data_IF_754822161740
#
_entry.id   IF_754822161740
#
_cell.length_a   1.000
_cell.length_b   1.000
_cell.length_c   1.000
_cell.angle_alpha   90.00
_cell.angle_beta   90.00
_cell.angle_gamma   90.00
#
_symmetry.space_group_name_H-M   'P 1'
#
loop_
_entity.id
_entity.type
_entity.pdbx_description
1 polymer ?
#
# COMPACT_ATOMS: atom_id res chain seq x y z
N UNK A 1 -11.52 11.83 15.83
CA UNK A 1 -10.56 12.47 14.71
C UNK A 1 -8.71 11.58 15.16
N UNK A 2 -8.63 12.00 16.18
CA UNK A 2 -7.22 12.07 16.44
C UNK A 2 -6.78 10.59 16.68
N UNK A 3 -7.84 9.58 17.77
CA UNK A 3 -7.60 8.65 17.57
C UNK A 3 -7.87 7.87 16.19
N UNK A 4 -8.51 7.97 15.54
CA UNK A 4 -8.77 7.30 14.09
C UNK A 4 -7.43 7.72 13.43
N UNK A 5 -6.58 8.71 12.86
CA UNK A 5 -5.49 9.53 12.67
C UNK A 5 -4.32 8.73 12.58
N UNK A 6 -4.11 8.22 14.80
CA UNK A 6 -3.09 7.53 15.39
C UNK A 6 -2.97 6.76 14.55
N UNK A 7 -4.05 5.83 14.49
CA UNK A 7 -4.37 4.41 14.15
C UNK A 7 -4.25 4.35 12.60
N UNK A 8 -4.45 5.34 12.10
CA UNK A 8 -3.80 4.67 10.61
C UNK A 8 -2.21 5.01 10.52
N UNK A 9 -2.01 6.47 11.06
CA UNK A 9 -1.03 6.42 10.80
C UNK A 9 0.32 5.07 11.69
N UNK A 10 0.04 4.66 12.61
CA UNK A 10 0.73 3.47 12.70
C UNK A 10 0.45 2.16 12.40
N UNK A 11 -0.29 1.91 11.35
CA UNK A 11 -1.21 0.93 10.42
C UNK A 11 -0.51 1.04 9.00
N UNK A 12 0.10 2.41 8.53
CA UNK A 12 0.82 3.15 7.76
C UNK A 12 2.00 3.17 7.67
N UNK A 13 2.47 2.94 8.72
CA UNK A 13 4.41 2.82 9.07
C UNK A 13 4.43 1.10 8.61
N UNK A 14 3.57 0.44 8.70
CA UNK A 14 3.72 -0.61 8.91
C UNK A 14 3.03 -1.29 7.40
N UNK A 15 2.25 -0.55 6.12
CA UNK A 15 1.42 -1.25 5.75
C UNK A 15 2.28 -1.71 4.48
N UNK A 16 3.57 -1.10 3.81
CA UNK A 16 4.80 -1.86 3.18
C UNK A 16 5.43 -3.05 3.13
N UNK A 17 5.28 -3.94 4.84
CA UNK A 17 5.86 -5.00 5.27
C UNK A 17 4.73 -6.07 5.23
N UNK A 18 3.57 -5.51 4.52
CA UNK A 18 2.28 -6.87 4.01
C UNK A 18 3.00 -7.24 3.09
N UNK A 19 3.40 -6.42 1.44
CA UNK A 19 3.76 -7.22 0.58
C UNK A 19 4.93 -7.63 0.74
N UNK A 20 5.97 -7.33 1.59
CA UNK A 20 7.56 -7.59 1.52
C UNK A 20 7.47 -8.90 2.36
N UNK A 21 6.37 -9.09 3.20
CA UNK A 21 5.73 -10.42 4.20
C UNK A 21 5.56 -11.90 3.14
N UNK A 22 4.74 -11.49 1.99
CA UNK A 22 4.05 -11.99 1.25
C UNK A 22 5.20 -11.95 0.04
N UNK A 23 5.74 -11.51 -0.43
CA UNK A 23 7.24 -11.65 -1.07
C UNK A 23 8.28 -12.63 -0.18
N UNK A 24 8.44 -12.02 0.61
CA UNK A 24 9.95 -13.28 1.49
C UNK A 24 8.85 -14.58 1.46
N UNK A 25 7.79 -14.69 1.86
CA UNK A 25 7.23 -15.89 1.81
C UNK A 25 6.96 -16.58 0.50
N UNK A 26 6.71 -15.74 -0.57
CA UNK A 26 6.58 -16.67 -1.57
C UNK A 26 8.23 -16.74 -1.95
N UNK A 27 9.48 -16.59 -1.89
CA UNK A 27 10.63 -16.61 -2.04
C UNK A 27 11.06 -18.27 -1.62
N UNK A 28 10.49 -17.88 0.06
CA UNK A 28 10.96 -19.24 1.05
C UNK A 28 10.12 -20.69 0.78
N UNK A 29 8.53 -20.09 0.56
CA UNK A 29 7.64 -21.03 0.36
C UNK A 29 6.71 -21.45 -0.62
N UNK A 30 6.34 -22.63 -1.23
CA UNK A 30 5.63 -22.92 -2.28
C UNK A 30 4.14 -22.55 -2.61
N UNK A 31 3.72 -22.81 -1.50
CA UNK A 31 2.20 -22.52 -0.68
C UNK A 31 2.12 -21.69 0.20
N UNK A 32 0.74 -20.61 0.14
CA UNK A 32 0.23 -20.11 0.92
C UNK A 32 -0.80 -19.33 1.16
N UNK A 33 -1.12 -19.24 2.37
CA UNK A 33 -2.51 -18.70 2.33
C UNK A 33 -2.63 -17.20 3.00
N UNK A 34 -1.39 -16.82 2.89
CA UNK A 34 -1.28 -15.49 3.12
C UNK A 34 -1.22 -14.59 2.11
N UNK A 35 -1.26 -14.65 0.48
CA UNK A 35 -1.74 -14.38 -0.63
C UNK A 35 -3.66 -13.84 -0.31
N UNK A 36 -3.68 -14.42 0.57
CA UNK A 36 -5.12 -14.64 0.66
C UNK A 36 -5.95 -13.45 2.11
N UNK A 37 -4.75 -13.40 2.87
CA UNK A 37 -5.56 -12.67 3.92
C UNK A 37 -4.63 -11.22 3.52
N UNK A 38 -3.43 -10.99 3.15
CA UNK A 38 -2.74 -9.85 3.09
C UNK A 38 -3.69 -8.95 2.52
N UNK A 39 -4.40 -9.22 1.52
CA UNK A 39 -5.51 -8.23 0.63
C UNK A 39 -6.05 -7.23 1.57
N UNK A 40 -6.80 -8.60 2.61
CA UNK A 40 -7.69 -7.88 3.73
C UNK A 40 -7.02 -7.16 4.79
N UNK A 41 -5.79 -7.00 5.18
CA UNK A 41 -4.98 -6.24 5.99
C UNK A 41 -4.66 -4.63 5.21
N UNK A 42 -4.59 -5.09 3.65
CA UNK A 42 -4.80 -3.51 3.02
C UNK A 42 -6.01 -2.68 2.88
N UNK A 43 -6.96 -3.75 2.60
CA UNK A 43 -8.35 -3.15 3.03
C UNK A 43 -8.83 -2.16 4.06
N UNK A 44 -8.63 -2.92 5.24
CA UNK A 44 -8.31 -2.24 6.36
C UNK A 44 -8.02 -1.16 6.48
N UNK A 45 -6.54 -0.56 6.21
CA UNK A 45 -5.56 0.40 6.42
C UNK A 45 -6.29 1.44 5.16
N UNK A 46 -6.40 1.09 3.98
CA UNK A 46 -7.09 2.18 3.20
C UNK A 46 -8.29 2.78 3.41
N UNK A 47 -9.32 1.73 3.97
CA UNK A 47 -10.52 2.24 4.56
C UNK A 47 -10.60 3.21 5.28
N UNK A 48 -9.41 3.29 6.19
CA UNK A 48 -9.76 4.19 7.55
C UNK A 48 -8.65 5.28 7.10
N UNK A 49 -7.82 5.33 6.24
CA UNK A 49 -7.22 6.46 5.16
C UNK A 49 -8.44 7.02 4.43
N UNK A 50 -9.29 6.32 3.74
CA UNK A 50 -9.96 7.07 2.90
C UNK A 50 -11.21 7.63 3.87
N UNK A 51 -11.82 7.20 4.95
CA UNK A 51 -12.44 7.74 5.89
C UNK A 51 -12.17 9.01 6.19
N UNK A 52 -10.41 8.62 6.67
CA UNK A 52 -10.00 10.19 6.98
C UNK A 52 -10.17 11.30 5.97
N UNK A 53 -9.26 10.63 4.93
CA UNK A 53 -9.82 11.60 3.59
C UNK A 53 -11.17 12.50 3.50
N UNK A 54 -12.29 11.76 3.68
CA UNK A 54 -13.21 12.39 3.73
C UNK A 54 -13.96 13.01 4.80
N UNK A 55 -13.47 12.94 6.07
CA UNK A 55 -13.74 13.64 7.61
C UNK A 55 -13.00 14.64 7.89
N UNK A 56 -11.69 14.21 7.87
CA UNK A 56 -10.90 15.31 8.43
C UNK A 56 -10.01 16.54 8.33
N UNK A 57 -10.44 17.00 6.99
CA UNK A 57 -10.01 18.02 6.50
C UNK A 57 -8.47 17.88 5.91
N UNK A 58 -7.86 16.63 6.17
CA UNK A 58 -6.52 16.55 5.91
C UNK A 58 -6.19 16.36 4.47
N UNK A 59 -5.66 17.64 4.14
CA UNK A 59 -5.10 17.71 2.54
C UNK A 59 -3.79 16.61 2.06
N UNK A 60 -4.28 15.78 1.41
CA UNK A 60 -3.11 15.04 0.67
C UNK A 60 -3.64 14.86 -0.39
N UNK A 61 -2.74 14.21 -1.21
CA UNK A 61 -2.66 14.41 -2.78
C UNK A 61 -3.87 13.79 -3.26
N UNK A 62 -4.64 13.70 -3.93
CA UNK A 62 -5.48 12.82 -4.49
C UNK A 62 -4.98 11.70 -5.04
N UNK A 63 -3.76 11.59 -5.21
CA UNK A 63 -3.26 10.65 -5.82
C UNK A 63 -2.92 9.34 -4.98
N UNK A 64 -2.90 10.17 -3.70
CA UNK A 64 -2.53 9.06 -2.04
C UNK A 64 -3.93 7.82 -2.63
N UNK A 65 -5.25 8.21 -2.51
CA UNK A 65 -6.10 7.29 -2.58
C UNK A 65 -6.32 6.61 -3.97
N UNK A 66 -5.69 7.09 -5.05
CA UNK A 66 -5.37 6.32 -6.07
C UNK A 66 -4.94 5.43 -5.89
N UNK A 67 -3.27 5.12 -5.85
CA UNK A 67 -2.71 4.25 -5.49
C UNK A 67 -2.72 3.48 -4.65
N UNK A 68 -3.50 3.72 -3.51
CA UNK A 68 -4.09 2.65 -2.52
C UNK A 68 -4.94 1.55 -3.12
N UNK A 69 -6.04 2.37 -3.97
CA UNK A 69 -7.19 1.66 -4.34
C UNK A 69 -6.90 0.54 -5.84
N UNK A 70 -5.61 1.39 -6.47
CA UNK A 70 -4.99 0.24 -7.35
C UNK A 70 -4.39 -0.89 -6.73
N UNK A 71 -3.87 -0.43 -5.46
CA UNK A 71 -2.69 -1.81 -5.12
C UNK A 71 -3.82 -2.81 -4.43
N UNK A 72 -4.96 -2.61 -3.66
CA UNK A 72 -5.64 -3.26 -3.44
C UNK A 72 -6.19 -4.22 -4.88
N UNK A 73 -6.58 -3.60 -5.89
CA UNK A 73 -7.11 -3.87 -7.05
C UNK A 73 -6.50 -5.15 -7.60
N UNK A 74 -5.08 -4.80 -7.35
CA UNK A 74 -3.73 -5.74 -7.53
C UNK A 74 -3.54 -7.08 -7.07
N UNK A 75 -3.90 -6.49 -5.67
CA UNK A 75 -4.03 -7.56 -4.35
C UNK A 75 -4.67 -8.83 -4.64
N UNK A 76 -6.23 -8.51 -4.57
CA UNK A 76 -7.25 -9.19 -4.85
C UNK A 76 -7.09 -9.89 -6.20
N UNK A 77 -6.82 -9.38 -7.14
CA UNK A 77 -6.83 -10.04 -8.74
C UNK A 77 -5.93 -11.12 -8.39
N UNK A 78 -4.95 -11.30 -7.47
CA UNK A 78 -3.69 -12.03 -7.62
C UNK A 78 -3.92 -13.26 -6.73
N UNK A 79 -5.30 -13.12 -5.53
CA UNK A 79 -5.37 -13.53 -4.51
C UNK A 79 -5.52 -15.09 -4.65
N UNK A 80 -6.46 -15.51 -5.34
CA UNK A 80 -6.28 -17.02 -5.84
C UNK A 80 -5.69 -17.64 -6.90
N UNK A 81 -4.55 -16.97 -7.49
CA UNK A 81 -3.78 -17.38 -8.21
C UNK A 81 -3.01 -18.85 -7.69
N UNK A 82 -2.42 -19.33 -8.67
CA UNK A 82 -1.48 -20.51 -8.83
C UNK A 82 -0.35 -20.12 -9.29
N UNK A 83 -0.63 -19.37 -10.41
CA UNK A 83 0.77 -18.85 -11.18
C UNK A 83 1.79 -17.76 -10.54
N UNK A 84 2.98 -19.06 -10.04
CA UNK A 84 4.04 -17.84 -9.09
C UNK A 84 4.67 -16.92 -9.49
N UNK A 85 4.71 -16.82 -11.35
CA UNK A 85 5.65 -15.58 -11.69
C UNK A 85 4.33 -14.32 -11.58
N UNK A 86 2.90 -14.50 -11.54
CA UNK A 86 2.52 -13.51 -11.43
C UNK A 86 1.60 -12.92 -10.16
N UNK A 87 1.81 -14.25 -9.26
CA UNK A 87 1.53 -13.67 -7.79
C UNK A 87 3.12 -13.17 -7.61
N UNK A 88 4.07 -13.26 -7.64
CA UNK A 88 5.36 -12.09 -7.37
C UNK A 88 5.77 -10.85 -7.99
N UNK A 89 5.29 -11.36 -9.30
CA UNK A 89 4.97 -9.75 -10.30
C UNK A 89 3.79 -8.58 -9.44
N UNK A 90 2.47 -9.29 -9.51
CA UNK A 90 1.25 -8.60 -9.10
C UNK A 90 2.09 -7.74 -7.34
N UNK A 91 2.34 -8.77 -6.43
CA UNK A 91 2.96 -8.52 -5.29
C UNK A 91 3.75 -7.47 -5.00
N UNK A 92 4.82 -7.37 -6.05
CA UNK A 92 5.78 -6.38 -6.72
C UNK A 92 5.21 -4.84 -6.79
N UNK A 93 4.15 -5.22 -7.63
CA UNK A 93 3.21 -4.10 -8.26
C UNK A 93 2.50 -3.33 -6.88
N UNK A 94 2.34 -4.52 -6.26
CA UNK A 94 1.56 -3.64 -5.02
C UNK A 94 2.66 -3.13 -3.88
N UNK A 95 3.63 -3.33 -3.41
CA UNK A 95 4.66 -2.94 -3.12
C UNK A 95 5.11 -1.38 -3.89
N UNK A 96 5.26 -1.36 -4.79
CA UNK A 96 5.41 -0.07 -5.51
C UNK A 96 4.06 0.89 -5.75
N UNK A 97 3.38 0.89 -5.84
CA UNK A 97 2.09 1.51 -5.62
C UNK A 97 2.12 1.71 -4.20
N UNK A 98 2.35 1.18 -3.13
CA UNK A 98 1.95 1.52 -2.03
C UNK A 98 3.02 2.11 -1.57
N UNK A 99 4.57 2.43 -2.02
CA UNK A 99 5.81 3.05 -1.67
C UNK A 99 5.50 4.31 -2.27
N UNK A 100 4.67 4.66 -3.42
CA UNK A 100 4.86 5.60 -4.34
C UNK A 100 3.38 6.63 -3.60
N UNK A 101 2.39 5.61 -3.09
CA UNK A 101 1.48 6.42 -2.24
C UNK A 101 1.97 6.89 -1.06
N UNK A 102 2.71 6.41 -0.54
CA UNK A 102 3.02 6.98 1.32
C UNK A 102 4.23 7.93 0.19
N UNK A 103 4.62 7.95 -0.36
CA UNK A 103 5.72 9.25 -0.27
C UNK A 103 5.04 10.26 -0.93
N UNK A 104 3.78 10.23 -1.53
CA UNK A 104 2.58 11.27 -2.04
C UNK A 104 2.59 11.94 -0.72
N UNK A 105 1.88 10.91 0.16
CA UNK A 105 1.09 11.48 1.35
C UNK A 105 2.09 12.11 2.18
N UNK A 106 3.06 11.86 2.54
CA UNK A 106 4.40 12.42 3.00
C UNK A 106 4.97 13.68 2.42
N UNK A 107 4.36 14.47 1.71
CA UNK A 107 4.72 15.17 0.34
C UNK A 107 6.45 14.99 -0.22
N UNK A 108 6.95 13.85 -0.90
CA UNK A 108 8.48 13.79 -0.53
C UNK A 108 8.14 13.58 -2.69
N UNK A 109 7.01 13.94 -2.92
CA UNK A 109 7.42 13.45 -4.69
C UNK A 109 7.41 15.67 -4.61
N UNK A 110 6.70 16.71 -4.15
CA UNK A 110 6.68 17.63 -4.60
C UNK A 110 7.36 18.55 -4.21
N UNK A 111 8.96 17.74 -3.68
CA UNK A 111 10.00 18.85 -2.67
C UNK A 111 11.05 18.44 -3.53
N UNK A 112 11.14 17.53 -4.33
CA UNK A 112 12.75 17.87 -5.01
C UNK A 112 12.77 18.49 -6.24
N UNK A 113 13.17 19.52 -6.38
CA UNK A 113 13.61 20.94 -7.43
C UNK A 113 14.41 20.14 -7.85
N UNK A 114 14.32 19.85 -9.89
CA UNK A 114 14.83 19.51 -10.86
C UNK A 114 16.02 20.07 -10.40
N UNK A 115 16.47 20.87 -10.17
CA UNK A 115 17.69 21.57 -10.03
C UNK A 115 19.17 20.94 -9.77
N UNK A 116 19.77 20.40 -10.54
CA UNK A 116 21.26 20.77 -9.83
C UNK A 116 21.65 21.96 -8.81
N UNK A 117 22.60 22.02 -8.03
CA UNK A 117 22.95 22.96 -7.49
C UNK A 117 24.27 23.36 -8.29
N UNK A 118 23.94 24.40 -8.55
CA UNK A 118 25.08 24.89 -9.77
C UNK A 118 25.68 26.59 -8.68
#
# INVERSE_FOLDING_TARGET
MLALYNLHNFYGEFLQLVPIVVLIWFAVRRRTPLQRVAPVLLDINVLIGFLLYLTSGIRVSVWHPVFMLAAIGLAHGVARSTNRKLVIGAWVGVLVLVALGVQIAGGRFLTRPLLPAL
#
